data_IF_351511489544
#
_entry.id   IF_351511489544
#
_cell.length_a   1.000
_cell.length_b   1.000
_cell.length_c   1.000
_cell.angle_alpha   90.00
_cell.angle_beta   90.00
_cell.angle_gamma   90.00
#
_symmetry.space_group_name_H-M   'P 1'
#
loop_
_entity.id
_entity.type
_entity.pdbx_description
1 polymer ?
#
# COMPACT_ATOMS: atom_id res chain seq x y z
N UNK A 1 5.43 70.85 24.86
CA UNK A 1 5.23 69.04 24.71
C UNK A 1 4.00 68.80 23.94
N UNK A 2 4.08 68.08 23.16
CA UNK A 2 3.54 66.90 22.18
C UNK A 2 2.30 67.54 21.57
N UNK A 3 2.61 67.44 19.90
CA UNK A 3 1.34 67.70 18.78
C UNK A 3 1.05 66.74 18.39
N UNK A 4 0.13 66.23 18.37
CA UNK A 4 -0.92 66.03 17.14
C UNK A 4 -0.89 64.19 16.71
N UNK A 5 -2.41 63.98 16.30
CA UNK A 5 -2.39 63.98 15.04
C UNK A 5 -2.41 61.58 15.07
N UNK A 6 -4.11 61.40 15.45
CA UNK A 6 -4.41 60.15 15.10
C UNK A 6 -4.25 59.69 13.65
N UNK A 7 -3.35 58.67 13.58
CA UNK A 7 -3.03 58.06 12.05
C UNK A 7 -3.68 56.74 11.61
N UNK A 8 -4.76 56.62 11.16
CA UNK A 8 -5.48 55.26 10.30
C UNK A 8 -4.36 54.85 9.57
N UNK A 9 -4.97 53.69 9.03
CA UNK A 9 -4.24 52.91 7.70
C UNK A 9 -3.76 51.46 7.94
N UNK A 10 -4.32 50.66 7.97
CA UNK A 10 -5.25 49.87 6.77
C UNK A 10 -3.82 48.82 5.86
N UNK A 11 -4.73 48.23 5.50
CA UNK A 11 -3.85 47.10 3.88
C UNK A 11 -3.40 45.62 4.82
N UNK A 12 -3.21 44.33 4.54
CA UNK A 12 -4.37 43.71 3.63
C UNK A 12 -3.91 42.20 4.09
N UNK A 13 -5.05 41.80 3.61
CA UNK A 13 -5.40 40.67 2.86
C UNK A 13 -3.87 39.83 2.43
N UNK A 14 -4.57 38.43 2.69
CA UNK A 14 -4.43 36.80 1.89
C UNK A 14 -4.23 35.73 2.64
N UNK A 15 -5.24 34.51 1.99
CA UNK A 15 -4.79 33.22 1.78
C UNK A 15 -5.40 32.35 3.01
N UNK A 16 -6.80 32.22 3.50
CA UNK A 16 -6.82 30.70 3.77
C UNK A 16 -6.85 29.92 2.88
N UNK A 17 -5.75 29.26 3.05
CA UNK A 17 -5.77 28.00 1.65
C UNK A 17 -6.96 26.73 2.20
N UNK A 18 -7.62 26.98 1.36
CA UNK A 18 -8.38 25.54 1.51
C UNK A 18 -7.93 24.42 1.12
N UNK A 19 -7.00 23.52 1.98
CA UNK A 19 -6.13 22.47 2.02
C UNK A 19 -7.40 21.65 1.73
N UNK A 20 -8.17 20.75 1.17
CA UNK A 20 -8.42 19.23 0.89
C UNK A 20 -7.33 18.65 0.99
N UNK A 21 -7.26 18.28 2.09
CA UNK A 21 -6.51 17.34 3.17
C UNK A 21 -7.53 15.65 3.05
N UNK A 22 -6.99 15.97 1.94
CA UNK A 22 -7.52 13.70 2.06
C UNK A 22 -7.60 13.27 3.35
N UNK A 23 -8.79 12.77 3.90
CA UNK A 23 -9.01 12.45 5.37
C UNK A 23 -8.06 10.84 4.98
N UNK A 24 -7.23 10.34 4.79
CA UNK A 24 -6.38 8.88 4.73
C UNK A 24 -5.12 9.34 5.45
N UNK A 25 -5.41 8.63 6.34
CA UNK A 25 -3.65 8.74 7.37
C UNK A 25 -2.89 8.22 6.85
N UNK A 26 -1.91 8.94 7.25
CA UNK A 26 -0.57 8.93 6.46
C UNK A 26 -0.11 7.42 6.45
N UNK A 27 0.34 7.24 5.21
CA UNK A 27 0.88 5.59 5.55
C UNK A 27 1.89 5.37 6.55
N UNK A 28 1.85 4.68 7.62
CA UNK A 28 3.26 4.85 8.63
C UNK A 28 4.14 3.66 8.70
N UNK A 29 4.18 3.30 7.57
CA UNK A 29 4.86 1.84 7.15
C UNK A 29 5.64 2.18 5.64
N UNK A 30 7.07 1.63 5.37
CA UNK A 30 7.48 1.67 3.95
C UNK A 30 7.40 0.20 3.76
N UNK A 31 6.30 -0.41 2.63
CA UNK A 31 7.21 -1.64 2.16
C UNK A 31 7.93 -1.59 1.17
N UNK A 32 8.60 -0.31 0.59
CA UNK A 32 9.38 -0.85 -0.79
C UNK A 32 10.45 -1.95 -0.33
N UNK A 33 10.87 -2.28 -1.70
CA UNK A 33 11.85 -3.36 -1.58
C UNK A 33 11.29 -4.56 -2.40
N UNK A 34 12.14 -5.78 -1.97
CA UNK A 34 11.60 -7.43 -2.54
C UNK A 34 11.83 -7.78 -1.36
N UNK A 35 10.46 -9.02 -1.72
CA UNK A 35 9.65 -9.95 -0.75
C UNK A 35 9.82 -11.12 -1.22
N UNK A 36 9.67 -12.01 -0.67
CA UNK A 36 9.61 -13.83 -0.80
C UNK A 36 9.09 -14.05 -0.38
N UNK A 37 8.19 -15.30 -0.40
CA UNK A 37 7.61 -16.41 0.68
C UNK A 37 6.62 -17.96 -0.52
N UNK A 38 5.38 -17.95 0.62
CA UNK A 38 5.02 -18.95 0.13
C UNK A 38 3.24 -18.19 0.41
N UNK A 39 2.39 -18.92 -1.05
CA UNK A 39 1.27 -19.03 -0.54
C UNK A 39 0.85 -21.02 -0.89
N UNK A 40 -0.60 -20.28 0.09
CA UNK A 40 -1.25 -22.12 0.04
C UNK A 40 -2.81 -21.77 -0.24
N UNK A 41 -3.14 -22.14 -0.94
CA UNK A 41 -4.80 -22.33 -1.67
C UNK A 41 -5.52 -22.82 0.01
N UNK A 42 -6.48 -22.07 0.28
CA UNK A 42 -7.42 -22.06 1.34
C UNK A 42 -8.77 -22.72 1.44
N UNK A 43 -9.02 -22.51 0.27
CA UNK A 43 -10.51 -22.65 -0.63
C UNK A 43 -10.95 -23.92 -1.17
N UNK A 44 -9.73 -24.57 -1.77
CA UNK A 44 -9.78 -25.86 -2.18
C UNK A 44 -8.67 -27.02 -1.61
N UNK A 45 -9.21 -28.11 -1.51
CA UNK A 45 -7.97 -29.16 -1.25
C UNK A 45 -6.83 -29.44 -2.37
N UNK A 46 -7.11 -29.27 -3.33
CA UNK A 46 -6.27 -29.45 -4.95
C UNK A 46 -5.67 -27.88 -5.25
N UNK A 47 -6.19 -27.32 -4.44
CA UNK A 47 -6.23 -25.62 -5.14
C UNK A 47 -4.78 -24.99 -5.39
N UNK A 48 -3.62 -25.93 -4.74
CA UNK A 48 -1.94 -25.85 -5.08
C UNK A 48 -1.77 -25.03 -4.06
N UNK A 49 -0.41 -24.71 -3.81
CA UNK A 49 0.58 -23.92 -3.27
C UNK A 49 1.94 -23.67 -4.16
N UNK A 50 2.60 -22.57 -3.61
CA UNK A 50 3.91 -22.38 -4.61
C UNK A 50 4.90 -20.91 -3.34
N UNK A 51 5.59 -20.71 -4.61
CA UNK A 51 6.15 -19.51 -4.29
C UNK A 51 5.81 -18.57 -4.61
N UNK A 52 5.95 -17.23 -4.27
CA UNK A 52 5.63 -15.64 -4.13
C UNK A 52 6.46 -15.06 -4.20
N UNK A 53 6.65 -13.91 -5.14
CA UNK A 53 7.71 -13.22 -5.14
C UNK A 53 7.08 -11.88 -5.65
N UNK A 54 7.41 -10.23 -4.49
CA UNK A 54 6.82 -9.01 -5.13
C UNK A 54 8.34 -8.10 -4.87
N UNK A 55 8.33 -7.55 -5.90
CA UNK A 55 8.72 -5.88 -5.66
C UNK A 55 8.21 -4.88 -6.01
N UNK A 56 8.48 -3.84 -5.09
CA UNK A 56 7.65 -2.61 -4.98
C UNK A 56 8.24 -1.50 -4.77
N UNK A 57 7.93 0.11 -5.55
CA UNK A 57 8.56 1.12 -4.44
C UNK A 57 6.67 1.61 -3.97
N UNK A 58 7.12 2.32 -2.96
CA UNK A 58 5.96 2.87 -2.35
C UNK A 58 5.68 4.78 -2.74
N UNK A 59 5.24 5.28 -2.94
CA UNK A 59 5.06 6.56 -2.93
C UNK A 59 3.91 6.73 -2.49
N UNK A 60 3.90 7.72 -0.89
CA UNK A 60 2.95 8.19 -0.16
C UNK A 60 2.16 6.88 0.17
N UNK A 61 0.54 6.82 0.03
CA UNK A 61 -0.04 5.66 0.50
C UNK A 61 -0.01 4.76 -0.62
N UNK A 62 0.29 4.84 -2.20
CA UNK A 62 0.31 3.79 -2.93
C UNK A 62 1.93 3.41 -3.33
N UNK A 63 1.52 1.74 -3.63
CA UNK A 63 2.65 1.30 -4.14
C UNK A 63 2.44 0.88 -5.54
N UNK A 64 3.41 0.74 -6.63
CA UNK A 64 3.55 -0.17 -7.48
C UNK A 64 4.78 -0.88 -7.73
N UNK A 65 4.69 -2.04 -8.70
CA UNK A 65 5.75 -3.07 -8.31
C UNK A 65 5.66 -4.12 -9.40
N UNK A 66 6.33 -5.08 -9.06
CA UNK A 66 6.20 -6.35 -9.90
C UNK A 66 5.65 -8.01 -9.15
N UNK A 67 4.61 -8.71 -9.32
CA UNK A 67 4.78 -9.53 -8.79
C UNK A 67 5.03 -11.29 -9.29
N UNK A 68 5.90 -12.25 -8.87
CA UNK A 68 5.93 -13.53 -9.32
C UNK A 68 5.46 -14.35 -8.63
N UNK A 69 4.92 -15.29 -9.21
CA UNK A 69 3.59 -16.30 -8.54
C UNK A 69 3.96 -17.87 -9.31
N UNK A 70 4.37 -18.94 -8.22
CA UNK A 70 4.69 -19.93 -8.99
C UNK A 70 3.94 -20.97 -8.57
N UNK A 71 3.42 -22.36 -8.97
CA UNK A 71 2.06 -23.36 -8.39
C UNK A 71 0.96 -23.01 -8.63
N UNK A 72 0.61 -21.48 -9.00
CA UNK A 72 -0.55 -21.46 -9.49
C UNK A 72 -1.57 -22.56 -10.75
N UNK A 73 -2.54 -22.53 -11.05
CA UNK A 73 -3.18 -23.48 -11.80
C UNK A 73 -2.70 -22.33 -13.35
N UNK A 74 -3.49 -20.96 -12.85
CA UNK A 74 -3.41 -19.87 -14.02
C UNK A 74 -2.19 -19.04 -13.65
N UNK A 75 -1.31 -18.63 -14.04
CA UNK A 75 -0.47 -17.81 -13.89
C UNK A 75 -0.55 -15.89 -13.65
N UNK A 76 -1.13 -15.41 -12.35
CA UNK A 76 -1.49 -14.42 -11.39
C UNK A 76 0.08 -13.24 -11.70
N UNK A 77 1.31 -13.84 -12.36
CA UNK A 77 2.53 -12.98 -12.22
C UNK A 77 1.94 -11.35 -13.20
N UNK A 78 2.72 -10.73 -13.09
CA UNK A 78 3.01 -9.98 -13.47
C UNK A 78 3.08 -8.25 -12.75
N UNK A 79 2.66 -7.06 -13.11
CA UNK A 79 2.16 -5.66 -12.80
C UNK A 79 1.67 -5.78 -11.74
N UNK A 80 1.92 -5.59 -10.21
CA UNK A 80 1.30 -5.06 -8.86
C UNK A 80 1.35 -3.56 -8.45
N UNK A 81 -0.12 -3.36 -8.34
CA UNK A 81 -0.53 -1.88 -7.32
C UNK A 81 -1.25 -2.06 -6.29
N UNK A 82 -0.94 -1.43 -5.58
CA UNK A 82 -2.22 -1.02 -4.27
C UNK A 82 -2.17 -0.16 -3.78
N UNK A 83 -2.49 -0.23 -2.61
CA UNK A 83 -2.78 1.06 -1.13
C UNK A 83 -2.13 0.73 0.05
N UNK A 84 -1.35 1.26 0.60
CA UNK A 84 -0.81 0.90 2.24
C UNK A 84 -1.65 2.23 2.80
N UNK A 85 -1.94 1.35 4.09
CA UNK A 85 -3.21 2.07 5.05
C UNK A 85 -2.82 1.53 6.87
N UNK A 86 -2.10 2.59 7.52
CA UNK A 86 -1.65 1.60 8.90
C UNK A 86 -0.24 0.63 8.57
N UNK A 87 -0.46 -0.41 9.37
CA UNK A 87 -0.21 -1.38 8.80
C UNK A 87 -0.41 -2.45 7.79
N UNK A 88 -1.79 -2.29 6.97
CA UNK A 88 -2.34 -3.00 6.18
C UNK A 88 -1.76 -2.22 4.51
N UNK A 89 -1.71 -3.53 3.78
CA UNK A 89 -1.28 -3.52 2.57
C UNK A 89 -2.13 -4.15 1.77
N UNK A 90 -3.19 -3.04 1.12
CA UNK A 90 -4.07 -3.87 0.07
C UNK A 90 -4.03 -4.01 -1.42
N UNK A 91 -3.93 -5.55 -1.94
CA UNK A 91 -3.24 -5.23 -3.23
C UNK A 91 -4.72 -5.17 -4.32
N UNK A 92 -4.50 -4.58 -4.84
CA UNK A 92 -5.39 -4.40 -6.24
C UNK A 92 -5.44 -5.01 -7.56
N UNK A 93 -3.96 -4.90 -8.32
CA UNK A 93 -3.48 -5.38 -9.24
C UNK A 93 -2.77 -6.48 -8.98
N UNK A 94 -2.16 -7.80 -9.87
CA UNK A 94 -3.59 -8.03 -10.36
C UNK A 94 -4.81 -8.81 -10.35
N UNK A 95 -5.90 -8.46 -11.19
CA UNK A 95 -7.22 -9.51 -10.64
C UNK A 95 -7.07 -10.39 -10.36
N UNK A 96 -5.95 -11.82 -10.68
CA UNK A 96 -6.08 -12.95 -9.81
C UNK A 96 -5.35 -13.19 -8.63
N UNK A 97 -4.73 -11.74 -7.84
CA UNK A 97 -4.08 -11.76 -6.61
C UNK A 97 -4.49 -10.90 -6.32
N UNK A 98 -5.18 -9.86 -6.06
CA UNK A 98 -6.04 -9.03 -5.41
C UNK A 98 -6.11 -9.24 -3.75
N UNK A 99 -6.36 -8.47 -2.55
CA UNK A 99 -6.59 -8.95 -0.92
C UNK A 99 -5.31 -7.80 -0.29
N UNK A 100 -5.56 -8.56 1.01
CA UNK A 100 -4.83 -7.48 1.63
C UNK A 100 -4.13 -8.43 2.67
N UNK A 101 -2.61 -7.79 3.51
CA UNK A 101 -1.65 -8.40 3.72
C UNK A 101 -1.17 -7.53 5.09
N UNK A 102 -0.87 -7.63 6.28
CA UNK A 102 -0.46 -7.00 7.35
C UNK A 102 1.19 -7.36 7.72
N UNK A 103 1.68 -6.05 7.57
CA UNK A 103 3.08 -6.44 7.58
C UNK A 103 3.03 -5.66 8.83
N UNK A 104 3.71 -6.94 9.43
CA UNK A 104 4.57 -6.88 10.84
C UNK A 104 6.09 -7.09 10.76
N UNK A 105 7.12 -6.08 11.01
CA UNK A 105 8.43 -5.70 10.52
C UNK A 105 8.90 -6.15 9.73
N UNK A 106 9.43 -7.68 9.70
CA UNK A 106 10.10 -8.27 7.93
C UNK A 106 8.78 -8.89 7.10
N UNK A 107 7.53 -9.05 8.16
CA UNK A 107 6.93 -10.08 7.25
C UNK A 107 5.57 -9.56 6.96
N UNK A 108 5.25 -9.62 5.98
CA UNK A 108 3.79 -10.04 5.10
C UNK A 108 2.77 -10.83 5.19
N UNK A 109 1.80 -10.87 5.64
CA UNK A 109 1.35 -12.38 6.03
C UNK A 109 -0.21 -11.66 5.63
N UNK A 110 -0.99 -12.56 4.93
CA UNK A 110 -2.49 -12.54 5.14
C UNK A 110 -3.24 -13.31 3.68
N UNK A 111 -4.33 -12.37 3.24
CA UNK A 111 -4.92 -13.34 2.50
C UNK A 111 -5.32 -12.39 0.90
N UNK A 112 -5.01 -13.42 0.04
CA UNK A 112 -5.22 -12.97 -1.63
C UNK A 112 -6.23 -13.75 -1.58
N UNK A 113 -7.09 -12.87 -2.79
CA UNK A 113 -8.54 -13.66 -2.65
C UNK A 113 -9.18 -13.26 -3.89
N UNK A 114 -8.22 -12.96 -5.17
CA UNK A 114 -8.93 -13.00 -6.19
C UNK A 114 -9.94 -14.22 -6.57
N UNK A 115 -9.27 -15.13 -7.63
CA UNK A 115 -10.35 -15.80 -7.67
C UNK A 115 -10.68 -17.76 -6.95
N UNK A 116 -9.27 -17.28 -6.02
CA UNK A 116 -9.24 -18.61 -5.60
C UNK A 116 -8.48 -18.18 -3.94
N UNK A 117 -9.00 -18.06 -2.86
CA UNK A 117 -8.53 -17.40 -1.83
C UNK A 117 -6.84 -18.25 -1.02
N UNK A 118 -6.50 -17.45 -1.12
CA UNK A 118 -5.24 -17.98 -0.78
C UNK A 118 -4.28 -17.23 0.78
N UNK A 119 -3.73 -17.93 1.25
CA UNK A 119 -2.83 -17.43 2.60
C UNK A 119 -1.69 -17.29 2.06
N UNK A 120 -1.13 -16.40 2.29
CA UNK A 120 0.32 -15.78 1.60
C UNK A 120 1.21 -15.14 2.63
N UNK A 121 2.42 -16.12 2.86
CA UNK A 121 3.60 -14.90 3.83
C UNK A 121 4.65 -15.06 3.42
N UNK A 122 5.24 -13.96 3.14
CA UNK A 122 6.59 -13.51 2.87
C UNK A 122 7.31 -12.53 3.77
N UNK A 123 8.73 -12.39 3.33
CA UNK A 123 9.54 -11.85 4.04
C UNK A 123 10.40 -10.45 3.20
N UNK A 124 10.28 -9.56 3.71
CA UNK A 124 11.09 -8.67 3.51
C UNK A 124 12.73 -9.07 2.91
N UNK A 125 13.66 -9.10 1.87
CA UNK A 125 14.83 -9.14 1.44
C UNK A 125 15.64 -8.54 2.04
N UNK A 126 17.10 -8.82 2.22
CA UNK A 126 17.98 -7.47 2.75
C UNK A 126 18.94 -7.45 1.77
#
# INVERSE_FOLDING_TARGET
MSWSWRLLIAVAILGSAAGCASTQPPATIDITGKWQGTWVSTNQPAGGSGQIEMTVTQTGSRFAGNLLVTGAGADPSGLTEGFVTGNQVEITVPAGATGRLTLNGDELTGKLAGISGWTVTMRRQK
#
